data_IF_418288721666
#
_entry.id   IF_418288721666
#
_cell.length_a   1.000
_cell.length_b   1.000
_cell.length_c   1.000
_cell.angle_alpha   90.00
_cell.angle_beta   90.00
_cell.angle_gamma   90.00
#
_symmetry.space_group_name_H-M   'P 1'
#
loop_
_entity.id
_entity.type
_entity.pdbx_description
1 polymer ?
2 non-polymer ?
3 water ?
#
# COMPACT_ATOMS: atom_id res chain seq x y z
N UNK A 5 16.48 24.22 0.54
CA UNK A 5 16.81 23.05 -0.32
C UNK A 5 17.31 21.88 0.53
N UNK A 6 16.71 20.71 0.32
CA UNK A 6 16.93 19.54 1.18
C UNK A 6 17.85 18.51 0.51
N UNK A 7 18.87 18.07 1.25
CA UNK A 7 19.79 17.02 0.79
C UNK A 7 19.87 15.89 1.82
N UNK A 8 20.69 14.90 1.53
CA UNK A 8 20.88 13.76 2.44
C UNK A 8 21.70 14.07 3.69
N UNK A 9 22.42 15.20 3.68
CA UNK A 9 23.14 15.68 4.86
C UNK A 9 22.20 16.27 5.94
N UNK A 10 20.95 16.53 5.56
CA UNK A 10 19.96 17.09 6.50
C UNK A 10 19.42 16.05 7.48
N UNK A 11 19.78 14.78 7.28
CA UNK A 11 19.22 13.69 8.07
C UNK A 11 20.26 12.84 8.78
N UNK A 12 19.91 12.35 9.96
CA UNK A 12 20.69 11.32 10.65
C UNK A 12 20.04 9.96 10.34
N UNK A 13 20.87 9.00 9.96
CA UNK A 13 20.39 7.68 9.53
C UNK A 13 20.49 6.68 10.65
N UNK A 14 19.34 6.25 11.14
CA UNK A 14 19.27 5.53 12.41
C UNK A 14 19.22 4.01 12.26
N UNK A 15 18.18 3.50 11.61
CA UNK A 15 18.00 2.05 11.48
C UNK A 15 17.41 1.66 10.13
N UNK A 16 17.92 0.56 9.57
CA UNK A 16 17.35 -0.02 8.35
C UNK A 16 16.05 -0.75 8.65
N UNK A 17 14.95 -0.30 8.04
CA UNK A 17 13.62 -0.87 8.29
C UNK A 17 13.29 -1.98 7.29
N UNK A 18 13.92 -1.91 6.12
CA UNK A 18 13.72 -2.91 5.08
C UNK A 18 14.54 -2.58 3.86
N UNK A 19 14.86 -3.62 3.08
CA UNK A 19 15.57 -3.45 1.81
C UNK A 19 15.17 -4.50 0.79
N UNK A 20 15.17 -4.10 -0.47
CA UNK A 20 14.81 -5.00 -1.56
C UNK A 20 15.60 -4.69 -2.82
N UNK A 21 15.09 -5.15 -3.95
CA UNK A 21 15.75 -5.04 -5.24
C UNK A 21 16.09 -3.60 -5.60
N UNK A 22 15.13 -2.70 -5.41
CA UNK A 22 15.26 -1.33 -5.89
C UNK A 22 15.90 -0.36 -4.90
N UNK A 23 16.05 -0.81 -3.66
CA UNK A 23 16.66 0.04 -2.64
C UNK A 23 16.23 -0.32 -1.23
N UNK A 24 16.10 0.71 -0.39
CA UNK A 24 15.84 0.49 1.02
C UNK A 24 15.00 1.60 1.67
N UNK A 25 14.44 1.29 2.84
CA UNK A 25 13.77 2.27 3.68
C UNK A 25 14.56 2.39 4.99
N UNK A 26 14.88 3.62 5.37
CA UNK A 26 15.64 3.87 6.60
C UNK A 26 14.89 4.82 7.51
N UNK A 27 14.86 4.49 8.80
CA UNK A 27 14.37 5.42 9.81
C UNK A 27 15.39 6.55 9.96
N UNK A 28 14.94 7.77 9.71
CA UNK A 28 15.81 8.94 9.80
C UNK A 28 15.29 9.99 10.77
N UNK A 29 16.20 10.85 11.22
CA UNK A 29 15.86 12.05 11.95
C UNK A 29 16.28 13.26 11.12
N UNK A 30 15.34 14.17 10.86
CA UNK A 30 15.69 15.47 10.31
C UNK A 30 16.43 16.26 11.39
N UNK A 31 17.67 16.64 11.09
CA UNK A 31 18.55 17.23 12.10
C UNK A 31 18.09 18.59 12.65
N UNK A 32 17.60 19.45 11.76
CA UNK A 32 17.17 20.80 12.14
C UNK A 32 15.93 20.81 13.05
N UNK A 33 15.07 19.80 12.90
CA UNK A 33 13.75 19.81 13.55
C UNK A 33 13.60 18.80 14.69
N UNK A 34 14.40 17.74 14.65
CA UNK A 34 14.27 16.66 15.63
C UNK A 34 13.17 15.66 15.30
N UNK A 35 12.56 15.81 14.13
CA UNK A 35 11.46 14.94 13.70
C UNK A 35 11.97 13.66 13.04
N UNK A 36 11.15 12.61 13.12
CA UNK A 36 11.50 11.29 12.59
C UNK A 36 10.63 10.90 11.42
N UNK A 37 11.27 10.36 10.39
CA UNK A 37 10.59 9.98 9.16
C UNK A 37 11.11 8.62 8.67
N UNK A 38 10.38 8.04 7.73
CA UNK A 38 10.88 6.89 6.99
C UNK A 38 11.35 7.40 5.63
N UNK A 39 12.63 7.20 5.33
CA UNK A 39 13.13 7.59 4.02
C UNK A 39 13.25 6.36 3.14
N UNK A 40 12.49 6.35 2.05
CA UNK A 40 12.65 5.32 1.02
C UNK A 40 13.69 5.80 0.02
N UNK A 41 14.77 5.04 -0.11
CA UNK A 41 15.87 5.41 -1.00
C UNK A 41 15.97 4.45 -2.19
N UNK A 42 15.63 4.95 -3.37
CA UNK A 42 15.67 4.14 -4.59
C UNK A 42 16.94 4.43 -5.39
N UNK A 43 17.57 3.37 -5.87
CA UNK A 43 18.74 3.48 -6.74
C UNK A 43 18.31 3.75 -8.17
N UNK A 44 18.68 4.94 -8.69
CA UNK A 44 18.30 5.38 -10.03
C UNK A 44 18.63 4.37 -11.12
N UNK A 45 19.83 3.78 -11.06
CA UNK A 45 20.27 2.84 -12.08
C UNK A 45 19.40 1.59 -12.17
N UNK A 46 19.01 1.04 -11.02
CA UNK A 46 18.17 -0.16 -10.97
C UNK A 46 16.75 0.13 -11.48
N UNK A 47 16.21 1.29 -11.09
CA UNK A 47 14.92 1.78 -11.60
C UNK A 47 14.90 1.81 -13.13
N UNK A 48 15.96 2.35 -13.72
CA UNK A 48 16.10 2.45 -15.18
C UNK A 48 16.27 1.07 -15.82
N UNK A 49 17.15 0.24 -15.25
CA UNK A 49 17.47 -1.09 -15.79
C UNK A 49 16.31 -2.09 -15.78
N UNK A 50 15.29 -1.82 -14.98
CA UNK A 50 14.12 -2.68 -14.92
C UNK A 50 12.82 -1.98 -15.35
N UNK A 51 12.99 -0.87 -16.08
CA UNK A 51 11.88 -0.10 -16.67
C UNK A 51 10.83 0.34 -15.65
N UNK A 52 11.30 0.86 -14.52
CA UNK A 52 10.42 1.30 -13.44
C UNK A 52 10.32 2.82 -13.35
N UNK A 53 10.78 3.50 -14.40
CA UNK A 53 10.83 4.96 -14.42
C UNK A 53 9.43 5.57 -14.31
N UNK A 54 8.54 5.15 -15.22
CA UNK A 54 7.17 5.67 -15.26
C UNK A 54 6.39 5.41 -13.97
N UNK A 55 6.63 4.25 -13.36
CA UNK A 55 6.00 3.90 -12.09
C UNK A 55 6.49 4.79 -10.94
N UNK A 56 7.80 4.98 -10.87
CA UNK A 56 8.44 5.78 -9.83
C UNK A 56 7.99 7.24 -9.87
N UNK A 57 7.81 7.77 -11.09
CA UNK A 57 7.29 9.12 -11.29
C UNK A 57 5.81 9.22 -10.90
N UNK A 58 5.04 8.17 -11.20
CA UNK A 58 3.62 8.11 -10.83
C UNK A 58 3.51 8.10 -9.30
N UNK A 59 4.34 7.29 -8.65
CA UNK A 59 4.45 7.25 -7.19
C UNK A 59 4.66 8.66 -6.63
N UNK A 60 5.65 9.38 -7.16
CA UNK A 60 5.95 10.75 -6.77
C UNK A 60 4.76 11.71 -6.95
N UNK A 61 4.12 11.66 -8.11
CA UNK A 61 2.96 12.52 -8.40
C UNK A 61 1.77 12.23 -7.49
N UNK A 62 1.42 10.96 -7.35
CA UNK A 62 0.29 10.56 -6.52
C UNK A 62 0.52 10.92 -5.05
N UNK A 63 1.74 10.71 -4.55
CA UNK A 63 2.10 11.11 -3.19
C UNK A 63 1.96 12.62 -3.00
N UNK A 64 2.31 13.38 -4.03
CA UNK A 64 2.22 14.84 -3.95
C UNK A 64 0.78 15.35 -4.10
N UNK A 65 -0.03 14.60 -4.83
CA UNK A 65 -1.38 15.05 -5.19
C UNK A 65 -2.48 14.57 -4.24
N UNK A 66 -2.12 13.70 -3.29
CA UNK A 66 -3.14 13.11 -2.42
C UNK A 66 -2.99 13.53 -0.95
N UNK A 67 -4.12 13.61 -0.26
CA UNK A 67 -4.18 13.91 1.17
C UNK A 67 -5.27 13.06 1.78
N UNK A 68 -4.88 12.05 2.55
CA UNK A 68 -5.87 11.19 3.20
C UNK A 68 -5.29 10.61 4.48
N UNK A 69 -6.13 10.48 5.53
CA UNK A 69 -5.74 9.88 6.81
C UNK A 69 -5.06 8.51 6.67
N UNK A 70 -5.44 7.73 5.66
CA UNK A 70 -4.92 6.35 5.55
C UNK A 70 -3.98 6.12 4.36
N UNK A 71 -3.52 7.21 3.75
CA UNK A 71 -2.45 7.16 2.78
C UNK A 71 -1.21 7.83 3.37
N UNK A 72 -0.03 7.26 3.11
CA UNK A 72 1.23 7.84 3.59
C UNK A 72 1.40 9.28 3.11
N UNK A 73 1.65 10.19 4.05
CA UNK A 73 1.90 11.59 3.74
C UNK A 73 3.36 11.78 3.38
N UNK A 74 3.60 12.48 2.26
CA UNK A 74 4.95 12.76 1.81
C UNK A 74 5.38 14.11 2.37
N UNK A 75 6.56 14.13 2.98
CA UNK A 75 7.14 15.38 3.51
C UNK A 75 8.11 15.99 2.48
N UNK A 76 9.09 15.20 2.03
CA UNK A 76 10.06 15.66 1.03
C UNK A 76 10.27 14.62 -0.06
N UNK A 77 10.51 15.09 -1.29
CA UNK A 77 11.12 14.24 -2.29
C UNK A 77 12.23 15.00 -3.00
N UNK A 78 13.38 14.35 -3.09
CA UNK A 78 14.57 14.94 -3.68
C UNK A 78 15.43 13.84 -4.25
N UNK A 79 16.38 14.25 -5.09
CA UNK A 79 17.26 13.30 -5.76
C UNK A 79 18.72 13.66 -5.60
N UNK A 80 19.57 12.64 -5.59
CA UNK A 80 21.00 12.83 -5.74
C UNK A 80 21.37 12.39 -7.16
N UNK A 81 22.66 12.24 -7.43
CA UNK A 81 23.11 11.84 -8.76
C UNK A 81 22.71 10.39 -9.09
N UNK A 82 22.57 9.57 -8.06
CA UNK A 82 22.21 8.17 -8.25
C UNK A 82 21.06 7.64 -7.38
N UNK A 83 20.38 8.54 -6.68
CA UNK A 83 19.29 8.12 -5.78
C UNK A 83 18.07 9.02 -5.81
N UNK A 84 16.90 8.38 -5.68
CA UNK A 84 15.64 9.08 -5.45
C UNK A 84 15.20 8.83 -4.01
N UNK A 85 14.83 9.91 -3.31
CA UNK A 85 14.52 9.84 -1.88
C UNK A 85 13.14 10.35 -1.58
N UNK A 86 12.33 9.50 -0.95
CA UNK A 86 11.01 9.87 -0.46
C UNK A 86 11.06 9.88 1.06
N UNK A 87 10.77 11.04 1.66
CA UNK A 87 10.73 11.18 3.10
C UNK A 87 9.27 11.31 3.52
N UNK A 88 8.76 10.27 4.17
CA UNK A 88 7.36 10.21 4.58
C UNK A 88 7.24 9.97 6.07
N UNK A 89 6.06 10.22 6.62
CA UNK A 89 5.80 9.89 8.02
C UNK A 89 6.07 8.40 8.26
N UNK A 90 6.82 8.14 9.33
CA UNK A 90 7.21 6.79 9.75
C UNK A 90 5.98 6.01 10.21
N UNK A 91 5.78 4.82 9.63
CA UNK A 91 4.72 3.92 10.07
C UNK A 91 5.18 3.04 11.23
N UNK A 92 5.14 3.61 12.43
CA UNK A 92 5.64 2.99 13.67
C UNK A 92 5.13 1.58 13.94
N UNK A 93 3.90 1.30 13.51
CA UNK A 93 3.26 0.01 13.77
C UNK A 93 3.71 -1.14 12.87
N UNK A 94 4.58 -0.86 11.91
CA UNK A 94 5.10 -1.88 11.00
C UNK A 94 4.10 -2.35 9.96
N UNK A 95 4.45 -3.41 9.25
CA UNK A 95 3.56 -4.03 8.28
C UNK A 95 2.47 -4.85 8.97
N UNK A 96 1.32 -4.96 8.32
CA UNK A 96 0.27 -5.88 8.78
C UNK A 96 0.79 -7.31 8.81
N UNK A 97 1.64 -7.65 7.83
CA UNK A 97 2.29 -8.97 7.81
C UNK A 97 3.06 -9.27 9.09
N UNK A 98 3.77 -8.29 9.66
CA UNK A 98 4.48 -8.52 10.91
C UNK A 98 3.55 -9.13 11.96
N UNK A 99 2.36 -8.56 12.08
CA UNK A 99 1.41 -8.97 13.11
C UNK A 99 0.64 -10.22 12.70
N UNK A 100 0.20 -10.26 11.44
CA UNK A 100 -0.55 -11.41 10.92
C UNK A 100 0.30 -12.68 10.89
N UNK A 101 1.55 -12.55 10.45
CA UNK A 101 2.51 -13.65 10.48
C UNK A 101 2.58 -14.30 11.87
N UNK A 102 2.63 -13.47 12.92
CA UNK A 102 2.83 -13.96 14.29
C UNK A 102 1.55 -14.42 14.97
N UNK A 103 0.43 -13.75 14.68
CA UNK A 103 -0.83 -14.04 15.35
C UNK A 103 -1.70 -14.98 14.53
N UNK A 104 -1.21 -15.32 13.34
CA UNK A 104 -1.87 -16.24 12.40
C UNK A 104 -3.10 -15.63 11.71
N UNK A 105 -4.01 -15.10 12.52
CA UNK A 105 -5.30 -14.59 12.05
C UNK A 105 -5.70 -13.35 12.86
N UNK A 106 -6.39 -12.41 12.23
CA UNK A 106 -7.00 -11.29 12.96
C UNK A 106 -8.45 -11.64 13.25
N UNK A 107 -8.99 -11.11 14.34
CA UNK A 107 -10.42 -11.25 14.63
C UNK A 107 -11.22 -10.60 13.49
N UNK A 108 -12.49 -10.98 13.36
CA UNK A 108 -13.37 -10.37 12.37
C UNK A 108 -13.57 -8.88 12.63
N UNK A 109 -13.64 -8.49 13.90
CA UNK A 109 -13.80 -7.09 14.30
C UNK A 109 -12.56 -6.26 13.94
N UNK A 110 -11.38 -6.85 14.06
CA UNK A 110 -10.13 -6.18 13.73
C UNK A 110 -9.98 -6.03 12.21
N UNK A 111 -10.26 -7.11 11.48
CA UNK A 111 -10.27 -7.10 10.03
C UNK A 111 -11.30 -6.11 9.47
N UNK A 112 -12.46 -6.04 10.13
CA UNK A 112 -13.51 -5.08 9.78
C UNK A 112 -13.01 -3.65 9.91
N UNK A 113 -12.27 -3.39 10.98
CA UNK A 113 -11.69 -2.08 11.25
C UNK A 113 -10.66 -1.71 10.18
N UNK A 114 -9.72 -2.61 9.89
CA UNK A 114 -8.72 -2.34 8.84
C UNK A 114 -9.37 -2.20 7.46
N UNK A 115 -10.34 -3.06 7.18
CA UNK A 115 -11.08 -3.01 5.92
C UNK A 115 -11.79 -1.67 5.70
N UNK A 116 -12.42 -1.17 6.76
CA UNK A 116 -13.14 0.10 6.70
C UNK A 116 -12.23 1.24 6.29
N UNK A 117 -11.04 1.30 6.91
CA UNK A 117 -10.07 2.34 6.61
C UNK A 117 -9.47 2.23 5.21
N UNK A 118 -9.30 0.99 4.71
CA UNK A 118 -8.83 0.76 3.34
C UNK A 118 -9.89 1.22 2.32
N UNK A 119 -11.14 0.84 2.57
CA UNK A 119 -12.29 1.27 1.77
C UNK A 119 -12.42 2.80 1.73
N UNK A 120 -12.31 3.44 2.90
CA UNK A 120 -12.32 4.90 3.00
C UNK A 120 -11.26 5.56 2.10
N UNK A 121 -10.03 5.03 2.15
CA UNK A 121 -8.93 5.51 1.31
C UNK A 121 -9.13 5.24 -0.20
N UNK A 122 -9.63 4.06 -0.53
CA UNK A 122 -9.83 3.68 -1.92
C UNK A 122 -11.01 4.43 -2.53
N UNK A 123 -12.01 4.73 -1.71
CA UNK A 123 -13.14 5.55 -2.12
C UNK A 123 -12.67 6.96 -2.45
N UNK A 124 -11.77 7.50 -1.63
CA UNK A 124 -11.14 8.79 -1.90
C UNK A 124 -10.38 8.79 -3.22
N UNK A 125 -9.52 7.79 -3.44
CA UNK A 125 -8.76 7.71 -4.68
C UNK A 125 -9.65 7.58 -5.92
N UNK A 126 -10.70 6.75 -5.83
CA UNK A 126 -11.62 6.54 -6.95
C UNK A 126 -12.47 7.79 -7.23
N UNK A 127 -13.16 8.28 -6.19
CA UNK A 127 -14.16 9.34 -6.32
C UNK A 127 -13.58 10.75 -6.48
N UNK A 128 -12.51 11.04 -5.76
CA UNK A 128 -11.95 12.40 -5.70
C UNK A 128 -10.74 12.62 -6.60
N UNK A 129 -9.95 11.57 -6.81
CA UNK A 129 -8.67 11.70 -7.51
C UNK A 129 -8.64 10.99 -8.86
N UNK A 130 -9.72 10.29 -9.18
CA UNK A 130 -9.80 9.45 -10.39
C UNK A 130 -8.56 8.54 -10.51
N UNK A 131 -8.23 7.87 -9.40
CA UNK A 131 -7.07 7.02 -9.32
C UNK A 131 -7.49 5.59 -9.01
N UNK A 132 -6.91 4.64 -9.74
CA UNK A 132 -7.07 3.23 -9.40
C UNK A 132 -5.72 2.78 -8.84
N UNK A 133 -5.76 2.22 -7.64
CA UNK A 133 -4.54 1.87 -6.90
C UNK A 133 -3.77 0.69 -7.51
N UNK A 134 -4.49 -0.38 -7.86
CA UNK A 134 -3.96 -1.53 -8.62
C UNK A 134 -2.99 -2.49 -7.91
N UNK A 135 -2.41 -2.05 -6.79
CA UNK A 135 -1.39 -2.86 -6.11
C UNK A 135 -1.82 -3.29 -4.70
N UNK A 136 -3.11 -3.52 -4.50
CA UNK A 136 -3.58 -3.90 -3.15
C UNK A 136 -3.20 -5.32 -2.75
N UNK A 137 -2.09 -5.39 -2.03
CA UNK A 137 -1.58 -6.63 -1.47
C UNK A 137 -1.24 -6.37 -0.01
N UNK A 138 -1.18 -7.43 0.79
CA UNK A 138 -0.89 -7.29 2.22
C UNK A 138 0.38 -6.49 2.51
N UNK A 139 1.46 -6.81 1.79
CA UNK A 139 2.77 -6.17 1.98
C UNK A 139 2.73 -4.65 2.02
N UNK A 140 1.89 -4.04 1.19
CA UNK A 140 1.80 -2.57 1.10
C UNK A 140 1.05 -1.91 2.26
N UNK A 141 0.40 -2.72 3.10
CA UNK A 141 -0.41 -2.20 4.20
C UNK A 141 0.35 -2.15 5.53
N UNK A 142 0.41 -0.96 6.10
CA UNK A 142 1.13 -0.75 7.33
C UNK A 142 0.22 -0.13 8.40
N UNK A 143 0.79 0.14 9.58
CA UNK A 143 0.07 0.74 10.69
C UNK A 143 0.87 1.91 11.25
N UNK A 144 0.19 3.03 11.52
CA UNK A 144 0.87 4.14 12.16
C UNK A 144 1.00 3.89 13.67
N UNK A 145 1.59 4.86 14.38
CA UNK A 145 1.82 4.72 15.83
C UNK A 145 0.55 4.50 16.64
N UNK A 146 -0.59 4.92 16.09
CA UNK A 146 -1.90 4.81 16.75
C UNK A 146 -2.64 3.51 16.43
N UNK A 147 -2.19 2.81 15.39
CA UNK A 147 -2.85 1.57 14.97
C UNK A 147 -3.83 1.74 13.83
N UNK A 148 -3.81 2.93 13.20
CA UNK A 148 -4.59 3.17 12.00
C UNK A 148 -3.79 2.78 10.75
N UNK A 149 -4.51 2.32 9.74
CA UNK A 149 -3.94 1.88 8.46
C UNK A 149 -3.15 2.97 7.74
N UNK A 150 -2.01 2.59 7.18
CA UNK A 150 -1.35 3.39 6.17
C UNK A 150 -1.13 2.54 4.92
N UNK A 151 -1.79 2.92 3.83
CA UNK A 151 -1.51 2.35 2.52
C UNK A 151 -0.24 3.01 1.99
N UNK A 152 0.70 2.18 1.54
CA UNK A 152 1.97 2.66 1.01
C UNK A 152 2.16 2.19 -0.43
N UNK A 153 3.10 2.83 -1.13
CA UNK A 153 3.57 2.43 -2.47
C UNK A 153 2.55 2.66 -3.57
N UNK A 154 2.64 3.84 -4.18
CA UNK A 154 1.65 4.26 -5.16
C UNK A 154 2.17 4.22 -6.60
N UNK A 155 3.27 3.51 -6.81
CA UNK A 155 3.89 3.37 -8.12
C UNK A 155 3.05 2.68 -9.20
N UNK A 156 2.16 1.79 -8.77
CA UNK A 156 1.32 1.05 -9.74
C UNK A 156 -0.01 1.75 -10.02
N UNK A 157 -0.24 2.90 -9.40
CA UNK A 157 -1.48 3.65 -9.58
C UNK A 157 -1.72 4.07 -11.03
N UNK A 158 -2.99 4.14 -11.41
CA UNK A 158 -3.36 4.72 -12.70
C UNK A 158 -4.17 6.00 -12.51
N UNK A 159 -3.62 7.10 -13.03
CA UNK A 159 -4.25 8.41 -12.92
C UNK A 159 -5.28 8.67 -14.02
N UNK A 160 -6.22 9.57 -13.74
CA UNK A 160 -7.19 10.03 -14.72
C UNK A 160 -8.18 8.97 -15.17
N UNK A 161 -8.50 8.04 -14.27
CA UNK A 161 -9.50 7.00 -14.55
C UNK A 161 -10.82 7.41 -13.91
N UNK A 162 -11.77 7.76 -14.78
CA UNK A 162 -13.03 8.31 -14.34
C UNK A 162 -14.15 7.31 -14.66
N UNK A 163 -15.02 7.09 -13.68
CA UNK A 163 -16.15 6.16 -13.80
C UNK A 163 -15.73 4.78 -14.29
N UNK A 164 -16.19 4.41 -15.49
CA UNK A 164 -15.97 3.07 -16.03
C UNK A 164 -14.88 2.99 -17.08
N UNK A 165 -13.98 3.97 -17.09
CA UNK A 165 -12.81 3.96 -17.98
C UNK A 165 -11.90 2.76 -17.70
N UNK A 166 -11.28 2.23 -18.75
CA UNK A 166 -10.51 1.00 -18.66
C UNK A 166 -8.99 1.21 -18.61
N UNK A 167 -8.27 0.15 -18.22
CA UNK A 167 -6.82 0.15 -18.18
C UNK A 167 -6.32 -1.15 -18.80
N UNK A 168 -5.06 -1.17 -19.22
CA UNK A 168 -4.53 -2.28 -20.01
C UNK A 168 -3.29 -2.96 -19.42
N UNK A 170 -0.64 -4.93 -17.58
CA UNK A 170 -0.57 -6.09 -16.70
C UNK A 170 0.45 -5.78 -15.61
N UNK A 171 -0.02 -5.61 -14.39
CA UNK A 171 0.84 -5.23 -13.26
C UNK A 171 0.26 -5.70 -11.95
N UNK A 172 1.13 -5.85 -10.95
CA UNK A 172 0.74 -6.34 -9.64
C UNK A 172 1.42 -7.65 -9.30
N UNK A 173 1.29 -8.07 -8.04
CA UNK A 173 1.89 -9.30 -7.56
C UNK A 173 0.98 -10.49 -7.91
N UNK A 174 1.54 -11.53 -8.54
CA UNK A 174 0.84 -12.73 -9.01
C UNK A 174 -0.29 -13.25 -8.11
N UNK A 175 -0.03 -13.42 -6.82
CA UNK A 175 -1.02 -13.97 -5.88
C UNK A 175 -2.23 -13.06 -5.66
N UNK A 176 -2.06 -11.77 -5.99
CA UNK A 176 -3.09 -10.76 -5.74
C UNK A 176 -3.84 -10.26 -6.98
N UNK A 177 -3.51 -10.80 -8.16
CA UNK A 177 -4.10 -10.32 -9.42
C UNK A 177 -5.56 -10.70 -9.59
N UNK A 178 -6.37 -9.71 -9.98
CA UNK A 178 -7.77 -9.95 -10.28
C UNK A 178 -7.91 -10.82 -11.55
N UNK A 179 -8.97 -11.64 -11.62
CA UNK A 179 -9.25 -12.43 -12.81
C UNK A 179 -9.21 -11.61 -14.11
N UNK A 180 -9.79 -10.42 -14.12
CA UNK A 180 -9.80 -9.58 -15.33
C UNK A 180 -8.42 -9.06 -15.74
N UNK A 181 -7.54 -8.88 -14.75
CA UNK A 181 -6.15 -8.55 -15.06
C UNK A 181 -5.47 -9.74 -15.75
N UNK A 182 -5.71 -10.94 -15.21
CA UNK A 182 -5.16 -12.18 -15.76
C UNK A 182 -5.67 -12.46 -17.17
N UNK A 183 -6.91 -12.08 -17.45
CA UNK A 183 -7.50 -12.25 -18.78
C UNK A 183 -6.80 -11.36 -19.82
N UNK A 184 -6.24 -10.24 -19.35
CA UNK A 184 -5.45 -9.34 -20.20
C UNK A 184 -6.27 -8.82 -21.41
N UNK A 185 -7.48 -8.35 -21.10
CA UNK A 185 -8.40 -7.87 -22.11
C UNK A 185 -9.11 -6.57 -21.67
N UNK A 186 -8.38 -5.77 -20.87
CA UNK A 186 -8.88 -4.54 -20.22
C UNK A 186 -9.52 -4.83 -18.87
N UNK A 187 -9.36 -3.87 -17.94
CA UNK A 187 -9.99 -3.94 -16.61
C UNK A 187 -10.35 -2.54 -16.11
N UNK A 188 -11.21 -2.49 -15.10
CA UNK A 188 -11.66 -1.23 -14.50
C UNK A 188 -11.28 -1.08 -13.04
N UNK A 189 -11.87 -0.09 -12.37
CA UNK A 189 -11.52 0.24 -10.98
C UNK A 189 -11.83 -0.86 -9.96
N UNK A 190 -12.68 -1.81 -10.34
CA UNK A 190 -13.13 -2.87 -9.43
C UNK A 190 -12.03 -3.87 -9.08
N UNK A 191 -10.89 -3.78 -9.77
CA UNK A 191 -9.73 -4.60 -9.43
C UNK A 191 -9.27 -4.30 -8.00
N UNK A 192 -9.54 -3.08 -7.54
CA UNK A 192 -9.15 -2.66 -6.19
C UNK A 192 -10.00 -3.37 -5.14
N UNK A 193 -11.26 -3.65 -5.49
CA UNK A 193 -12.16 -4.36 -4.59
C UNK A 193 -11.85 -5.84 -4.52
N UNK A 194 -11.36 -6.40 -5.63
CA UNK A 194 -10.80 -7.74 -5.62
C UNK A 194 -9.64 -7.79 -4.59
N UNK A 195 -8.74 -6.82 -4.68
CA UNK A 195 -7.61 -6.72 -3.76
C UNK A 195 -8.02 -6.57 -2.31
N UNK A 196 -9.06 -5.78 -2.04
CA UNK A 196 -9.64 -5.69 -0.70
C UNK A 196 -10.10 -7.07 -0.22
N UNK A 197 -10.74 -7.80 -1.12
CA UNK A 197 -11.18 -9.17 -0.85
C UNK A 197 -10.04 -10.09 -0.48
N UNK A 198 -8.96 -10.06 -1.26
CA UNK A 198 -7.81 -10.92 -0.99
C UNK A 198 -7.14 -10.56 0.35
N UNK A 199 -6.93 -9.27 0.58
CA UNK A 199 -6.30 -8.79 1.80
C UNK A 199 -7.17 -9.05 3.04
N UNK A 200 -8.48 -8.82 2.95
CA UNK A 200 -9.36 -9.12 4.08
C UNK A 200 -9.48 -10.63 4.32
N UNK A 201 -9.40 -11.42 3.25
CA UNK A 201 -9.38 -12.88 3.35
C UNK A 201 -8.16 -13.35 4.12
N UNK A 202 -6.98 -12.84 3.77
CA UNK A 202 -5.75 -13.16 4.52
C UNK A 202 -5.91 -12.82 6.00
N UNK A 203 -6.40 -11.62 6.29
CA UNK A 203 -6.58 -11.16 7.67
C UNK A 203 -7.45 -12.13 8.47
N UNK A 204 -8.58 -12.53 7.91
CA UNK A 204 -9.55 -13.35 8.64
C UNK A 204 -9.28 -14.86 8.56
N UNK A 205 -8.62 -15.30 7.49
CA UNK A 205 -8.42 -16.74 7.26
C UNK A 205 -7.00 -17.23 7.48
N UNK A 206 -6.02 -16.34 7.44
CA UNK A 206 -4.63 -16.68 7.76
C UNK A 206 -3.81 -17.23 6.60
N UNK A 207 -4.39 -17.18 5.40
CA UNK A 207 -3.72 -17.58 4.17
C UNK A 207 -4.38 -16.87 3.00
N UNK A 208 -3.76 -16.97 1.83
CA UNK A 208 -4.30 -16.46 0.58
C UNK A 208 -5.53 -17.27 0.18
N UNK A 209 -6.47 -16.65 -0.55
CA UNK A 209 -7.61 -17.40 -1.07
C UNK A 209 -7.20 -18.43 -2.12
N UNK A 210 -6.15 -18.11 -2.89
CA UNK A 210 -5.64 -19.00 -3.93
C UNK A 210 -4.12 -19.05 -3.90
N UNK A 211 -3.57 -20.26 -3.88
CA UNK A 211 -2.13 -20.44 -3.96
C UNK A 211 -1.65 -21.70 -4.68
N UNK A 212 -0.65 -21.48 -5.54
CA UNK A 212 0.19 -22.51 -6.10
C UNK A 212 1.53 -21.85 -6.43
N UNK A 213 2.63 -22.57 -6.24
CA UNK A 213 3.95 -21.96 -6.50
C UNK A 213 4.27 -21.83 -7.99
N UNK A 214 3.61 -22.66 -8.81
CA UNK A 214 3.63 -22.44 -10.25
C UNK A 214 2.61 -21.37 -10.61
N UNK A 215 3.07 -20.31 -11.28
CA UNK A 215 2.22 -19.18 -11.62
C UNK A 215 1.06 -19.53 -12.53
N UNK A 216 1.29 -20.38 -13.51
CA UNK A 216 0.24 -20.77 -14.47
C UNK A 216 -0.92 -21.50 -13.77
N UNK A 217 -0.57 -22.37 -12.83
CA UNK A 217 -1.53 -23.05 -11.95
C UNK A 217 -2.23 -22.09 -10.97
N UNK A 218 -1.46 -21.16 -10.40
CA UNK A 218 -2.02 -20.10 -9.55
C UNK A 218 -3.11 -19.33 -10.29
N UNK A 219 -2.79 -18.95 -11.53
CA UNK A 219 -3.69 -18.14 -12.35
C UNK A 219 -4.95 -18.90 -12.75
N UNK A 220 -4.79 -20.20 -13.02
CA UNK A 220 -5.92 -21.10 -13.23
C UNK A 220 -6.87 -21.08 -12.04
N UNK A 221 -6.30 -21.16 -10.83
CA UNK A 221 -7.09 -21.10 -9.59
C UNK A 221 -7.83 -19.77 -9.43
N UNK A 222 -7.13 -18.67 -9.61
CA UNK A 222 -7.73 -17.34 -9.49
C UNK A 222 -8.87 -17.16 -10.52
N UNK A 223 -8.66 -17.67 -11.72
CA UNK A 223 -9.66 -17.55 -12.79
C UNK A 223 -10.86 -18.49 -12.65
N UNK A 224 -10.61 -19.74 -12.25
CA UNK A 224 -11.64 -20.80 -12.32
C UNK A 224 -12.22 -21.27 -10.99
N UNK A 225 -11.36 -21.35 -9.98
CA UNK A 225 -11.71 -22.00 -8.72
C UNK A 225 -12.62 -21.13 -7.85
N UNK A 226 -13.74 -21.71 -7.43
CA UNK A 226 -14.68 -21.06 -6.53
C UNK A 226 -14.05 -20.86 -5.15
N UNK A 227 -14.29 -19.68 -4.56
CA UNK A 227 -13.77 -19.35 -3.23
C UNK A 227 -14.32 -20.28 -2.14
N UNK A 228 -13.43 -20.73 -1.25
CA UNK A 228 -13.84 -21.44 -0.02
C UNK A 228 -13.36 -20.73 1.23
N UNK A 229 -14.03 -20.99 2.34
CA UNK A 229 -13.73 -20.35 3.61
C UNK A 229 -13.56 -21.36 4.73
N UNK A 230 -12.64 -21.07 5.67
CA UNK A 230 -12.61 -21.86 6.91
C UNK A 230 -14.00 -21.83 7.54
N UNK A 231 -14.41 -22.94 8.15
CA UNK A 231 -15.78 -23.07 8.59
C UNK A 231 -16.06 -22.38 9.94
N UNK A 232 -15.04 -21.75 10.51
CA UNK A 232 -15.21 -20.88 11.67
C UNK A 232 -15.66 -19.45 11.30
N UNK A 233 -15.54 -19.11 10.01
CA UNK A 233 -15.86 -17.77 9.52
C UNK A 233 -17.36 -17.48 9.59
N UNK A 234 -17.72 -16.35 10.19
CA UNK A 234 -19.11 -15.94 10.31
C UNK A 234 -19.80 -15.68 8.98
N UNK A 235 -21.15 -15.71 8.96
CA UNK A 235 -21.94 -15.54 7.73
C UNK A 235 -21.70 -14.21 7.02
N UNK A 236 -21.69 -13.11 7.77
CA UNK A 236 -21.51 -11.77 7.20
C UNK A 236 -20.12 -11.60 6.56
N UNK A 237 -19.10 -12.12 7.23
CA UNK A 237 -17.72 -12.06 6.71
C UNK A 237 -17.60 -12.85 5.43
N UNK A 238 -18.22 -14.03 5.42
CA UNK A 238 -18.27 -14.92 4.26
C UNK A 238 -18.96 -14.25 3.09
N UNK A 239 -20.05 -13.54 3.37
CA UNK A 239 -20.83 -12.82 2.36
C UNK A 239 -20.02 -11.67 1.72
N UNK A 240 -19.38 -10.85 2.56
CA UNK A 240 -18.57 -9.75 2.05
C UNK A 240 -17.44 -10.28 1.16
N UNK A 241 -16.69 -11.26 1.66
CA UNK A 241 -15.58 -11.84 0.92
C UNK A 241 -16.02 -12.51 -0.39
N UNK A 242 -17.15 -13.23 -0.36
CA UNK A 242 -17.74 -13.80 -1.58
C UNK A 242 -18.09 -12.71 -2.60
N UNK A 243 -18.66 -11.61 -2.12
CA UNK A 243 -19.02 -10.49 -2.99
C UNK A 243 -17.80 -9.81 -3.58
N UNK A 244 -16.76 -9.66 -2.77
CA UNK A 244 -15.53 -9.00 -3.19
C UNK A 244 -14.69 -9.85 -4.14
N UNK A 245 -14.82 -11.18 -4.03
CA UNK A 245 -14.01 -12.11 -4.82
C UNK A 245 -14.78 -12.79 -5.97
N UNK A 246 -15.82 -12.13 -6.45
CA UNK A 246 -16.49 -12.55 -7.69
C UNK A 246 -15.53 -12.39 -8.85
N UNK A 247 -15.47 -13.39 -9.71
CA UNK A 247 -14.56 -13.39 -10.85
C UNK A 247 -14.93 -12.28 -11.83
N UNK A 248 -16.23 -12.17 -12.11
CA UNK A 248 -16.77 -11.18 -13.01
C UNK A 248 -16.92 -9.86 -12.26
N UNK A 249 -16.14 -8.83 -12.65
CA UNK A 249 -16.19 -7.53 -11.98
C UNK A 249 -17.58 -6.89 -11.98
N UNK A 250 -18.40 -7.19 -12.99
CA UNK A 250 -19.76 -6.65 -13.05
C UNK A 250 -20.67 -7.27 -12.01
N UNK A 251 -20.31 -8.47 -11.52
CA UNK A 251 -21.05 -9.12 -10.43
C UNK A 251 -20.42 -8.84 -9.05
N UNK A 252 -19.23 -8.24 -9.05
CA UNK A 252 -18.45 -7.99 -7.84
C UNK A 252 -19.00 -6.81 -7.01
N UNK A 253 -18.94 -6.95 -5.69
CA UNK A 253 -19.23 -5.85 -4.78
C UNK A 253 -18.29 -4.68 -5.06
N UNK A 254 -18.85 -3.50 -5.33
CA UNK A 254 -18.09 -2.32 -5.72
C UNK A 254 -17.80 -2.24 -7.21
N UNK A 255 -18.32 -3.20 -7.98
CA UNK A 255 -18.08 -3.27 -9.41
C UNK A 255 -19.11 -2.52 -10.25
N UNK A 256 -20.09 -1.91 -9.59
CA UNK A 256 -21.11 -1.13 -10.26
C UNK A 256 -20.85 0.36 -10.19
N UNK A 257 -21.83 1.15 -10.64
CA UNK A 257 -21.72 2.60 -10.66
C UNK A 257 -21.54 3.22 -9.26
N UNK A 258 -22.08 2.56 -8.25
CA UNK A 258 -21.97 3.02 -6.85
C UNK A 258 -20.56 2.90 -6.29
N UNK A 259 -19.73 2.06 -6.92
CA UNK A 259 -18.35 1.82 -6.50
C UNK A 259 -18.27 1.48 -4.99
N UNK A 260 -17.49 2.23 -4.23
CA UNK A 260 -17.24 1.93 -2.80
C UNK A 260 -18.51 1.90 -1.93
N UNK A 261 -19.50 2.70 -2.29
CA UNK A 261 -20.76 2.81 -1.55
C UNK A 261 -21.50 1.47 -1.37
N UNK A 262 -21.40 0.61 -2.38
CA UNK A 262 -22.01 -0.73 -2.31
C UNK A 262 -21.36 -1.57 -1.21
N UNK A 263 -20.04 -1.44 -1.08
CA UNK A 263 -19.28 -2.13 -0.03
C UNK A 263 -19.58 -1.51 1.35
N UNK A 264 -19.65 -0.19 1.39
CA UNK A 264 -19.97 0.56 2.62
C UNK A 264 -21.33 0.19 3.20
N UNK A 265 -22.27 -0.14 2.31
CA UNK A 265 -23.62 -0.52 2.68
C UNK A 265 -23.79 -2.01 3.02
N UNK A 266 -22.72 -2.79 2.83
CA UNK A 266 -22.78 -4.23 3.11
C UNK A 266 -22.97 -4.47 4.61
N UNK A 267 -23.76 -5.49 4.92
CA UNK A 267 -24.12 -5.87 6.29
C UNK A 267 -22.93 -6.14 7.22
N UNK A 268 -21.79 -6.54 6.66
CA UNK A 268 -20.56 -6.71 7.44
C UNK A 268 -20.10 -5.41 8.10
N UNK A 269 -20.41 -4.28 7.46
CA UNK A 269 -20.06 -2.97 7.98
C UNK A 269 -21.23 -2.22 8.66
N UNK A 270 -22.30 -2.94 9.02
CA UNK A 270 -23.46 -2.32 9.68
C UNK A 270 -23.05 -1.66 10.99
N UNK A 271 -23.58 -0.46 11.23
CA UNK A 271 -23.24 0.29 12.44
C UNK A 271 -22.00 1.14 12.30
N UNK A 272 -21.17 0.84 11.30
CA UNK A 272 -20.01 1.67 10.95
C UNK A 272 -20.51 3.01 10.41
N UNK A 273 -20.13 4.08 11.11
CA UNK A 273 -20.38 5.44 10.64
C UNK A 273 -19.15 5.87 9.85
N UNK A 274 -19.34 6.12 8.56
CA UNK A 274 -18.22 6.28 7.64
C UNK A 274 -17.44 7.59 7.73
N UNK A 275 -18.07 8.65 8.23
CA UNK A 275 -17.38 9.89 8.52
C UNK A 275 -16.49 9.72 9.76
N UNK A 276 -16.94 8.90 10.70
CA UNK A 276 -16.15 8.58 11.89
C UNK A 276 -14.91 7.77 11.55
N UNK A 277 -15.02 6.90 10.55
CA UNK A 277 -13.86 6.17 10.02
C UNK A 277 -12.84 7.18 9.48
N UNK A 278 -13.30 8.07 8.62
CA UNK A 278 -12.44 9.11 8.04
C UNK A 278 -11.76 9.97 9.12
N UNK A 279 -12.51 10.31 10.16
CA UNK A 279 -12.04 11.19 11.22
C UNK A 279 -11.28 10.46 12.33
N UNK A 280 -11.02 9.18 12.11
CA UNK A 280 -10.32 8.31 13.05
C UNK A 280 -10.98 8.29 14.44
N UNK A 281 -12.31 8.41 14.48
CA UNK A 281 -13.05 8.39 15.73
C UNK A 281 -13.31 6.97 16.24
N UNK A 282 -12.93 5.97 15.44
CA UNK A 282 -13.02 4.57 15.85
C UNK A 282 -11.69 4.15 16.47
N UNK A 283 -11.75 3.61 17.68
CA UNK A 283 -10.56 3.19 18.40
C UNK A 283 -9.96 1.92 17.80
N UNK A 284 -8.69 1.98 17.35
CA UNK A 284 -8.05 0.80 16.78
C UNK A 284 -7.99 -0.34 17.81
N UNK A 285 -8.26 -1.59 17.35
CA UNK A 285 -8.29 -2.73 18.27
C UNK A 285 -6.90 -3.12 18.76
N UNK A 286 -5.88 -2.71 18.03
CA UNK A 286 -4.50 -2.94 18.43
C UNK A 286 -3.74 -1.60 18.40
N UNK A 287 -3.27 -1.19 19.58
CA UNK A 287 -2.40 -0.01 19.68
C UNK A 287 -0.96 -0.50 19.78
N UNK A 288 -0.12 -0.14 18.79
CA UNK A 288 1.29 -0.52 18.75
C UNK A 288 2.01 -0.08 20.03
N UNK A 289 2.72 -1.01 20.65
CA UNK A 289 3.31 -0.77 21.98
C UNK A 289 4.71 -0.19 21.89
N UNK A 290 4.90 0.79 21.01
CA UNK A 290 6.18 1.47 20.87
C UNK A 290 6.47 2.37 22.07
N UNK A 291 7.72 2.30 22.55
CA UNK A 291 8.10 2.99 23.77
C UNK A 291 8.97 4.22 23.52
N UNK A 292 9.41 4.38 22.27
CA UNK A 292 10.10 5.60 21.84
C UNK A 292 9.80 5.94 20.38
N UNK A 293 10.24 7.11 19.96
CA UNK A 293 10.01 7.61 18.60
C UNK A 293 10.89 6.90 17.56
N UNK A 294 11.92 6.18 18.04
CA UNK A 294 12.79 5.35 17.20
C UNK A 294 12.65 3.84 17.46
N UNK A 295 11.64 3.47 18.23
CA UNK A 295 11.34 2.06 18.48
C UNK A 295 10.94 1.37 17.16
N UNK A 296 11.65 0.30 16.81
CA UNK A 296 11.45 -0.44 15.57
C UNK A 296 11.10 -1.90 15.84
N UNK A 297 10.45 -2.16 16.97
CA UNK A 297 10.10 -3.53 17.37
C UNK A 297 9.17 -4.26 16.38
N UNK A 298 8.51 -3.51 15.49
CA UNK A 298 7.58 -4.10 14.51
C UNK A 298 8.21 -4.21 13.12
N UNK A 299 9.53 -4.31 13.10
CA UNK A 299 10.30 -4.55 11.90
C UNK A 299 11.30 -5.65 12.21
N UNK A 300 11.51 -6.56 11.25
CA UNK A 300 12.37 -7.72 11.46
C UNK A 300 13.80 -7.34 11.85
N UNK A 301 14.32 -8.02 12.86
CA UNK A 301 15.71 -7.88 13.32
C UNK A 301 16.68 -8.10 12.15
N UNK A 302 16.26 -8.96 11.24
CA UNK A 302 16.90 -9.20 9.94
C UNK A 302 17.35 -7.89 9.29
N UNK A 303 16.47 -6.88 9.30
CA UNK A 303 16.80 -5.58 8.70
C UNK A 303 17.42 -4.59 9.69
N UNK A 304 16.86 -4.49 10.89
CA UNK A 304 17.24 -3.43 11.83
C UNK A 304 18.66 -3.57 12.38
N UNK A 305 19.17 -4.80 12.41
CA UNK A 305 20.53 -5.10 12.88
C UNK A 305 21.62 -4.58 11.94
N UNK A 306 21.28 -4.41 10.66
CA UNK A 306 22.25 -4.05 9.63
C UNK A 306 22.82 -2.63 9.76
N UNK A 307 24.07 -2.46 9.33
CA UNK A 307 24.71 -1.15 9.30
C UNK A 307 24.22 -0.32 8.10
N UNK A 308 24.05 0.98 8.32
CA UNK A 308 23.66 1.92 7.27
C UNK A 308 24.91 2.58 6.66
N UNK A 309 24.96 2.66 5.34
CA UNK A 309 26.13 3.19 4.62
C UNK A 309 25.73 4.26 3.59
N UNK A 310 26.74 4.92 3.02
CA UNK A 310 26.55 6.01 2.04
C UNK A 310 26.37 5.51 0.59
N UNK A 311 26.31 4.18 0.41
CA UNK A 311 26.05 3.60 -0.92
C UNK A 311 25.07 2.41 -0.90
N UNK A 312 25.45 1.27 -0.28
CA UNK A 312 24.49 0.16 -0.26
C UNK A 312 23.39 0.33 0.80
N UNK A 318 30.41 18.37 -7.39
CA UNK A 318 29.05 18.84 -7.66
C UNK A 318 28.43 18.08 -8.84
N UNK A 319 27.34 17.37 -8.56
CA UNK A 319 26.67 16.50 -9.53
C UNK A 319 25.16 16.81 -9.61
N UNK A 320 24.79 18.05 -9.32
CA UNK A 320 23.39 18.44 -9.11
C UNK A 320 22.58 18.67 -10.39
N UNK A 321 23.23 18.60 -11.55
CA UNK A 321 22.55 18.76 -12.84
C UNK A 321 22.85 17.61 -13.82
N UNK A 322 23.60 16.61 -13.35
CA UNK A 322 23.93 15.44 -14.17
C UNK A 322 22.66 14.72 -14.64
N UNK A 323 22.51 14.63 -15.95
CA UNK A 323 21.38 13.97 -16.59
C UNK A 323 21.90 12.94 -17.61
N UNK A 324 22.09 11.71 -17.15
CA UNK A 324 22.54 10.62 -18.02
C UNK A 324 21.43 9.60 -18.26
N UNK A 325 21.71 8.60 -19.09
CA UNK A 325 20.73 7.56 -19.40
C UNK A 325 20.64 6.47 -18.33
N UNK A 326 21.75 6.23 -17.62
CA UNK A 326 21.77 5.31 -16.49
C UNK A 326 21.29 5.97 -15.21
N UNK A 327 21.50 7.28 -15.11
CA UNK A 327 21.10 8.08 -13.95
C UNK A 327 20.49 9.43 -14.39
N UNK A 328 19.18 9.42 -14.71
CA UNK A 328 18.51 10.61 -15.26
C UNK A 328 18.11 11.63 -14.20
N UNK A 329 17.99 12.89 -14.61
CA UNK A 329 17.47 13.94 -13.75
C UNK A 329 15.93 13.93 -13.78
N UNK A 330 15.34 13.25 -12.80
CA UNK A 330 13.89 13.11 -12.69
C UNK A 330 13.21 14.46 -12.42
N UNK A 331 12.11 14.75 -13.12
CA UNK A 331 11.36 15.99 -12.84
C UNK A 331 10.52 15.85 -11.57
N UNK A 332 10.11 16.99 -11.02
CA UNK A 332 9.20 17.05 -9.86
C UNK A 332 9.79 16.43 -8.58
N UNK A 333 11.12 16.26 -8.56
CA UNK A 333 11.83 15.83 -7.35
C UNK A 333 12.48 17.03 -6.64
N UNK A 334 11.63 17.99 -6.33
CA UNK A 334 12.02 19.23 -5.67
C UNK A 334 10.95 19.59 -4.65
N UNK A 335 10.29 18.55 -4.13
CA UNK A 335 9.11 18.71 -3.31
C UNK A 335 9.42 18.81 -1.83
N UNK A 336 8.81 19.82 -1.21
CA UNK A 336 8.80 20.00 0.22
C UNK A 336 7.36 20.38 0.59
N UNK A 337 6.70 19.54 1.38
CA UNK A 337 5.30 19.75 1.75
C UNK A 337 5.08 21.11 2.41
N UNK A 338 4.03 21.81 1.99
CA UNK A 338 3.73 23.14 2.51
C UNK A 338 3.39 23.15 4.00
N UNK A 339 4.14 23.96 4.74
CA UNK A 339 4.02 24.03 6.20
C UNK A 339 2.76 24.79 6.65
#
# INVERSE_FOLDING_TARGET
GAMARVTMNEFEYLKLLGKGTFGKVILVKEKATGRYYAMKILKKEVIVAKDEVAHTLTENRVLQNSRHPFLTALKYSFQTHDRLCFVMEYANGGELFFHLSRERVFSEDRARFYGAEIVSALDYLHSEKNVVYRDLKLENLMLDKDGHIKITDFGLCKEGIKDGATMKXFCGTPEYLAPEVLEDNDYGRAVDWWGLGVVMYEMMCGRLPFYNQDHEKLFELILMEEIRFPRTLGPEAKSLLSGLLKKDPKQRLGGGSEDAKEIMQHRFFAGIVWQHVYEKKLSPPFKPQVTSETDTRYFDEEFTAQMITITPPDQDDSMECVDSERRPHFPQFDYSASSTA
#
